data_IF_052797053747
#
_entry.id   IF_052797053747
#
_cell.length_a   1.000
_cell.length_b   1.000
_cell.length_c   1.000
_cell.angle_alpha   90.00
_cell.angle_beta   90.00
_cell.angle_gamma   90.00
#
_symmetry.space_group_name_H-M   'P 1'
#
loop_
_entity.id
_entity.type
_entity.pdbx_description
1 polymer ?
#
# COMPACT_ATOMS: atom_id res chain seq x y z
N UNK A 1 -2.10 -6.74 18.06
CA UNK A 1 -0.98 -6.15 17.33
C UNK A 1 -0.50 -7.37 16.51
N UNK A 2 0.03 -8.56 17.15
CA UNK A 2 0.31 -9.72 16.73
C UNK A 2 -0.45 -10.05 15.25
N UNK A 3 -1.40 -10.24 15.14
CA UNK A 3 -2.45 -10.91 14.35
C UNK A 3 -2.70 -10.09 13.19
N UNK A 4 -2.88 -8.37 13.51
CA UNK A 4 -2.70 -7.91 12.59
C UNK A 4 -1.16 -7.65 11.24
N UNK A 5 0.02 -7.59 11.84
CA UNK A 5 1.16 -7.80 11.51
C UNK A 5 1.20 -9.22 10.87
N UNK A 6 0.88 -10.09 11.37
CA UNK A 6 0.86 -11.87 10.69
C UNK A 6 -0.13 -11.40 9.52
N UNK A 7 -1.08 -11.21 9.58
CA UNK A 7 -2.06 -10.50 7.83
C UNK A 7 -1.21 -10.03 7.42
N UNK A 8 -0.72 -9.00 8.04
CA UNK A 8 0.19 -8.39 6.56
C UNK A 8 1.04 -8.71 6.15
N UNK A 9 1.73 -9.56 6.74
CA UNK A 9 3.15 -10.29 6.19
C UNK A 9 2.79 -11.59 5.57
N UNK A 10 1.30 -12.11 5.34
CA UNK A 10 0.78 -13.21 4.18
C UNK A 10 0.22 -12.21 3.52
N UNK A 11 -0.39 -11.11 3.29
CA UNK A 11 -0.90 -9.81 2.27
C UNK A 11 0.53 -9.69 1.38
N UNK A 12 1.60 -9.38 1.96
CA UNK A 12 2.82 -8.68 1.23
C UNK A 12 3.20 -10.35 0.52
N UNK A 13 3.39 -11.28 0.85
CA UNK A 13 3.59 -12.55 0.45
C UNK A 13 2.73 -13.21 -0.38
N UNK A 14 1.50 -12.95 -0.70
CA UNK A 14 0.17 -13.09 -1.34
C UNK A 14 1.10 -12.01 -2.96
N UNK A 15 1.17 -10.50 -2.44
CA UNK A 15 1.23 -9.87 -3.72
C UNK A 15 2.80 -10.42 -4.07
N UNK A 16 3.54 -10.92 -3.62
CA UNK A 16 4.93 -11.23 -3.82
C UNK A 16 6.07 -10.08 -3.79
N UNK A 17 5.38 -9.41 -2.43
CA UNK A 17 5.87 -8.11 -2.02
C UNK A 17 6.90 -8.35 -1.08
N UNK A 18 8.15 -7.88 -1.52
CA UNK A 18 9.76 -8.11 -0.10
C UNK A 18 10.00 -7.25 0.26
N UNK A 19 9.76 -6.51 1.06
CA UNK A 19 10.53 -5.12 1.25
C UNK A 19 12.00 -5.37 2.01
N UNK A 20 12.73 -4.44 1.64
CA UNK A 20 13.90 -4.06 2.12
C UNK A 20 13.93 -3.29 3.76
N UNK A 21 15.22 -3.66 4.25
CA UNK A 21 15.02 -3.46 5.63
C UNK A 21 14.38 -1.80 6.21
N UNK A 22 15.01 -0.87 5.53
CA UNK A 22 14.62 0.19 5.43
C UNK A 22 13.14 0.61 5.52
N UNK A 23 12.02 -0.30 4.31
CA UNK A 23 10.83 -0.39 4.48
C UNK A 23 10.51 -1.55 5.61
N UNK A 24 11.01 -2.23 5.60
CA UNK A 24 10.13 -3.11 6.70
C UNK A 24 9.82 -2.33 8.36
N UNK A 25 10.58 -0.91 8.90
CA UNK A 25 10.93 -0.26 9.60
C UNK A 25 9.37 0.51 9.32
N UNK A 26 9.07 0.77 8.41
CA UNK A 26 7.38 1.47 7.78
C UNK A 26 6.88 -0.15 8.36
N UNK A 27 6.36 -0.92 7.31
CA UNK A 27 5.67 -1.62 7.27
C UNK A 27 5.69 -2.52 8.81
N UNK A 28 5.83 -2.42 9.49
CA UNK A 28 6.61 -3.58 11.37
C UNK A 28 6.94 -2.15 11.87
N UNK A 29 6.64 -1.46 12.64
CA UNK A 29 7.49 -0.37 13.63
C UNK A 29 7.47 -1.01 15.01
N UNK A 30 8.31 -0.83 15.24
CA UNK A 30 8.90 -1.30 16.86
C UNK A 30 8.03 -1.17 17.71
N UNK A 31 7.22 0.50 17.57
CA UNK A 31 6.38 1.49 18.83
C UNK A 31 4.91 0.68 18.08
N UNK A 32 4.49 -0.02 19.12
CA UNK A 32 3.20 -0.61 18.48
C UNK A 32 1.90 0.56 18.86
N UNK A 33 2.14 1.40 19.02
CA UNK A 33 1.21 2.72 19.44
C UNK A 33 1.62 4.20 18.38
N UNK A 34 2.52 3.62 17.11
CA UNK A 34 2.56 4.62 16.40
C UNK A 34 1.60 4.82 15.36
N UNK A 35 0.59 5.55 14.91
CA UNK A 35 -0.25 5.71 13.98
C UNK A 35 0.55 6.64 12.88
N UNK A 36 1.51 7.81 12.70
CA UNK A 36 1.88 8.81 11.93
C UNK A 36 3.15 8.08 11.54
N UNK A 37 3.94 7.76 10.03
CA UNK A 37 5.11 7.75 9.89
C UNK A 37 5.63 8.39 8.87
N UNK A 38 6.77 9.09 9.04
CA UNK A 38 7.24 9.86 8.52
C UNK A 38 8.53 9.28 7.86
N UNK A 39 8.81 9.25 6.22
CA UNK A 39 9.87 8.46 5.75
C UNK A 39 10.88 9.46 4.89
N UNK A 40 11.90 9.62 5.77
CA UNK A 40 12.92 10.58 5.31
C UNK A 40 13.91 9.91 4.12
N UNK A 41 13.96 9.88 3.02
CA UNK A 41 14.90 8.71 2.46
C UNK A 41 15.41 9.19 1.11
N UNK A 42 16.28 8.67 0.26
CA UNK A 42 16.93 9.19 -0.74
C UNK A 42 15.96 8.70 -1.93
N UNK A 43 16.62 9.16 -3.26
CA UNK A 43 15.98 8.93 -4.72
C UNK A 43 15.85 7.17 -4.76
N UNK A 44 15.33 6.55 -5.04
CA UNK A 44 15.07 5.26 -5.50
C UNK A 44 15.00 4.54 -4.34
N UNK A 45 14.89 5.15 -3.19
CA UNK A 45 14.81 3.93 -1.30
C UNK A 45 13.16 2.72 -1.90
N UNK A 46 12.45 3.41 -2.99
CA UNK A 46 11.12 2.82 -3.27
C UNK A 46 10.13 2.93 -2.04
N UNK A 47 10.29 4.36 -1.73
CA UNK A 47 9.14 5.32 -0.82
C UNK A 47 7.76 5.02 -1.43
N UNK A 48 7.65 5.34 -2.86
CA UNK A 48 6.37 5.35 -3.64
C UNK A 48 5.57 3.72 -3.37
N UNK A 49 6.44 2.87 -3.63
CA UNK A 49 6.09 1.42 -3.91
C UNK A 49 5.76 1.34 -2.11
N UNK A 50 6.40 1.47 -1.03
CA UNK A 50 6.11 1.02 0.33
C UNK A 50 5.24 1.59 0.71
N UNK A 51 4.84 3.04 0.37
CA UNK A 51 3.45 3.46 0.64
C UNK A 51 2.23 3.35 -0.07
N UNK A 52 2.24 2.53 -1.47
CA UNK A 52 1.48 2.06 -1.97
C UNK A 52 1.06 0.31 -1.44
N UNK A 53 2.06 0.10 -1.17
CA UNK A 53 1.83 -1.68 -0.35
C UNK A 53 1.06 -1.24 0.92
N UNK A 54 1.70 -0.19 1.80
CA UNK A 54 1.04 0.10 3.22
C UNK A 54 -0.71 0.37 2.63
N UNK A 55 -1.05 0.86 1.55
CA UNK A 55 -2.54 1.17 0.99
C UNK A 55 -2.98 -0.11 0.59
N UNK A 56 -2.76 -1.13 0.28
CA UNK A 56 -2.96 -2.44 -0.38
C UNK A 56 -3.81 -3.08 1.28
N UNK A 57 -2.47 -2.82 1.88
CA UNK A 57 -3.01 -3.82 3.35
C UNK A 57 -4.13 -2.89 3.89
N UNK A 58 -4.15 -1.86 4.07
CA UNK A 58 -5.53 -1.15 4.45
C UNK A 58 -6.83 -1.59 3.84
N UNK A 59 -6.62 -1.50 2.24
CA UNK A 59 -7.61 -1.66 1.27
C UNK A 59 -7.99 -2.93 1.34
N UNK A 60 -7.50 -4.05 1.45
CA UNK A 60 -8.13 -5.02 1.68
C UNK A 60 -8.41 -5.63 3.08
N UNK A 61 -8.73 -4.88 4.12
CA UNK A 61 -9.73 -4.88 5.36
C UNK A 61 -10.98 -4.19 5.08
N UNK A 62 -12.11 -5.02 5.84
CA UNK A 62 -13.41 -4.56 5.46
C UNK A 62 -13.83 -3.29 6.07
N UNK A 63 -14.69 -2.30 5.50
CA UNK A 63 -15.20 -1.36 5.76
C UNK A 63 -13.78 0.01 5.72
N UNK A 64 -12.59 -0.44 5.00
CA UNK A 64 -11.65 0.58 4.96
C UNK A 64 -11.54 1.61 4.11
N UNK A 65 -11.61 3.01 3.93
CA UNK A 65 -11.36 3.99 2.79
C UNK A 65 -9.54 4.26 3.07
N UNK A 66 -9.02 4.30 2.01
CA UNK A 66 -7.55 5.08 2.35
C UNK A 66 -7.61 5.77 0.89
N UNK A 67 -6.85 7.13 1.35
CA UNK A 67 -6.52 8.20 0.43
C UNK A 67 -5.07 7.99 0.16
N UNK A 68 -4.34 8.08 -1.51
CA UNK A 68 -3.93 8.36 -1.92
C UNK A 68 -3.61 10.20 -2.23
N UNK A 69 -2.94 10.73 -1.40
CA UNK A 69 -2.60 12.22 -1.53
C UNK A 69 -1.09 12.09 -1.98
N UNK A 70 -1.11 13.27 -3.12
CA UNK A 70 0.08 13.95 -3.67
C UNK A 70 -0.15 15.42 -4.12
N UNK A 71 1.57 16.07 -4.23
CA UNK A 71 1.46 17.46 -4.89
C UNK A 71 0.47 17.97 -6.09
N UNK A 72 0.08 16.78 -6.50
CA UNK A 72 -0.40 16.58 -7.83
C UNK A 72 -1.01 15.26 -8.32
N UNK A 73 -2.26 15.32 -9.32
CA UNK A 73 -2.68 14.01 -9.72
C UNK A 73 -1.99 13.19 -10.39
N UNK A 74 -0.68 13.68 -11.38
CA UNK A 74 0.05 12.68 -11.57
C UNK A 74 0.90 12.09 -11.08
N UNK A 75 1.39 12.67 -9.43
CA UNK A 75 2.36 11.89 -8.31
C UNK A 75 1.26 11.00 -7.42
N UNK A 76 -0.49 11.43 -7.63
CA UNK A 76 -0.80 10.51 -6.57
C UNK A 76 -1.00 9.19 -7.48
N UNK A 77 -1.04 9.86 -8.62
CA UNK A 77 -1.41 8.22 -10.20
C UNK A 77 -0.23 7.16 -9.82
N UNK A 78 1.04 7.71 -9.52
CA UNK A 78 2.22 6.80 -9.55
C UNK A 78 1.82 5.83 -8.28
N UNK A 79 1.06 6.12 -7.16
CA UNK A 79 1.01 5.16 -6.29
C UNK A 79 -0.32 4.36 -6.54
N UNK A 80 -1.54 5.15 -7.07
CA UNK A 80 -2.78 4.18 -7.27
C UNK A 80 -2.45 3.51 -8.72
N UNK A 81 -1.11 3.56 -9.22
CA UNK A 81 -1.15 2.57 -10.22
C UNK A 81 -0.98 0.81 -9.41
N UNK A 82 0.01 1.21 -8.99
CA UNK A 82 0.81 0.09 -7.96
C UNK A 82 -0.42 -0.48 -7.45
N UNK A 83 -1.40 0.15 -6.30
CA UNK A 83 -2.32 -0.36 -5.97
C UNK A 83 -3.66 -1.21 -6.89
N UNK A 84 -3.67 -0.26 -8.53
CA UNK A 84 -4.33 -0.80 -9.68
C UNK A 84 -3.90 -2.19 -9.69
N UNK A 85 -3.12 -2.29 -10.32
CA UNK A 85 -1.86 -3.53 -10.46
C UNK A 85 -2.16 -4.78 -10.11
N UNK A 86 -1.89 -4.84 -8.37
CA UNK A 86 -1.98 -5.88 -8.00
C UNK A 86 -3.50 -6.02 -6.82
N UNK A 87 -4.24 -5.41 -6.96
CA UNK A 87 -5.63 -5.46 -6.20
C UNK A 87 -6.52 -5.69 -7.37
N UNK A 88 -6.61 -4.94 -8.77
CA UNK A 88 -7.77 -4.65 -9.39
C UNK A 88 -7.29 -5.74 -10.93
N UNK A 89 -6.44 -5.59 -10.90
CA UNK A 89 -5.90 -6.39 -12.37
C UNK A 89 -5.76 -7.73 -11.99
N UNK A 90 -6.83 -8.26 -13.43
CA UNK A 90 -7.24 -9.91 -13.01
C UNK A 90 -8.57 -10.03 -12.21
N UNK A 91 -8.96 -8.79 -11.26
CA UNK A 91 -10.28 -8.96 -10.22
C UNK A 91 -11.33 -8.43 -10.59
N UNK A 92 -11.66 -7.95 -12.02
CA UNK A 92 -12.32 -6.73 -12.04
C UNK A 92 -14.07 -6.97 -11.84
N UNK A 93 -14.10 -8.33 -11.99
CA UNK A 93 -15.65 -8.80 -11.41
C UNK A 93 -15.48 -7.89 -9.82
N UNK A 94 -14.87 -8.21 -9.20
CA UNK A 94 -14.96 -8.04 -7.48
C UNK A 94 -15.01 -6.29 -7.70
N UNK A 95 -15.18 -5.99 -8.38
CA UNK A 95 -15.08 -4.07 -8.48
C UNK A 95 -16.71 -3.95 -8.76
N UNK A 96 -17.20 -3.08 -7.62
CA UNK A 96 -18.23 -2.87 -7.47
C UNK A 96 -18.96 -1.45 -8.64
N UNK A 97 -17.52 -0.86 -8.76
CA UNK A 97 -17.52 0.84 -9.38
C UNK A 97 -16.43 1.36 -9.33
N UNK A 98 -15.39 1.62 -10.73
CA UNK A 98 -14.67 2.62 -10.45
C UNK A 98 -14.75 3.91 -11.39
N UNK A 99 -14.23 5.09 -11.20
CA UNK A 99 -14.12 5.98 -11.71
C UNK A 99 -12.90 5.81 -12.79
N UNK A 100 -11.87 4.99 -12.70
CA UNK A 100 -11.02 4.70 -13.36
C UNK A 100 -11.60 3.84 -14.42
N UNK A 101 -12.20 4.26 -15.81
CA UNK A 101 -12.19 3.03 -16.67
C UNK A 101 -11.35 2.16 -17.46
N UNK A 102 -10.39 3.28 -17.92
CA UNK A 102 -9.60 3.05 -19.03
C UNK A 102 -8.32 3.58 -19.19
N UNK A 103 -7.30 2.86 -19.15
CA UNK A 103 -6.10 3.62 -19.45
C UNK A 103 -5.33 2.16 -20.05
#
# INVERSE_FOLDING_TARGET
>A
MQVLNDYKQKWFDFLGYKPHEGQRKLHFPTKESARFFVMVCGRRFGKTTASAMEATFYASQPNQRIWLVGLSYDKADLMFREVWDKMVKGHQNDIIKASEKER
#
